data_IF_965426813803
#
_entry.id   IF_965426813803
#
_cell.length_a   1.000
_cell.length_b   1.000
_cell.length_c   1.000
_cell.angle_alpha   90.00
_cell.angle_beta   90.00
_cell.angle_gamma   90.00
#
_symmetry.space_group_name_H-M   'P 1'
#
loop_
_entity.id
_entity.type
_entity.pdbx_description
1 polymer ?
#
# COMPACT_ATOMS: atom_id res chain seq x y z
N UNK A 1 -2.87 -8.79 -7.60
CA UNK A 1 -1.54 -8.36 -8.74
C UNK A 1 -1.03 -7.84 -7.96
N UNK A 2 0.39 -7.22 -8.05
CA UNK A 2 1.22 -6.13 -7.46
C UNK A 2 0.91 -4.84 -7.95
N UNK A 3 0.95 -3.87 -7.46
CA UNK A 3 1.06 -1.99 -7.72
C UNK A 3 2.43 -2.01 -8.34
N UNK A 4 2.35 -0.72 -9.12
CA UNK A 4 3.77 0.12 -9.49
C UNK A 4 4.40 0.84 -8.64
N UNK A 5 3.18 1.27 -8.04
CA UNK A 5 3.71 1.97 -6.38
C UNK A 5 4.01 1.42 -5.71
N UNK A 6 5.62 1.77 -4.90
CA UNK A 6 6.15 1.87 -2.84
C UNK A 6 6.62 2.61 -2.43
N UNK A 7 6.26 2.28 -1.30
CA UNK A 7 6.61 3.99 -0.50
C UNK A 7 7.80 3.17 0.42
N UNK A 8 8.24 4.02 -0.11
CA UNK A 8 10.09 4.06 0.62
C UNK A 8 10.08 4.40 2.30
N UNK A 9 11.15 3.91 3.00
CA UNK A 9 10.16 4.04 4.49
C UNK A 9 11.59 3.71 5.43
N UNK A 10 12.79 4.23 4.92
CA UNK A 10 14.34 4.12 5.10
C UNK A 10 14.55 5.14 6.88
N UNK A 11 13.46 6.24 6.83
CA UNK A 11 13.69 7.22 8.05
C UNK A 11 12.23 7.24 8.86
N UNK A 12 11.08 6.18 8.72
CA UNK A 12 10.21 6.38 9.19
C UNK A 12 9.24 5.08 9.55
N UNK A 13 8.79 4.54 10.56
CA UNK A 13 8.34 3.01 11.18
C UNK A 13 6.77 2.77 10.20
N UNK A 14 7.19 1.55 9.50
CA UNK A 14 6.58 1.32 8.00
C UNK A 14 5.48 0.92 8.64
N UNK A 15 5.22 0.52 9.94
CA UNK A 15 3.56 -0.08 10.57
C UNK A 15 2.85 1.22 10.90
N UNK A 16 3.53 2.53 11.76
CA UNK A 16 2.60 3.48 11.98
C UNK A 16 2.25 4.27 10.38
N UNK A 17 2.84 4.04 9.54
CA UNK A 17 3.14 4.89 8.45
C UNK A 17 1.45 3.77 7.31
N UNK A 18 1.54 2.49 7.60
CA UNK A 18 0.48 1.78 6.94
C UNK A 18 -0.58 2.20 7.17
N UNK A 19 -0.16 2.16 8.84
CA UNK A 19 -1.93 2.54 9.52
C UNK A 19 -2.43 3.77 9.15
N UNK A 20 -1.60 4.40 9.25
CA UNK A 20 -2.02 6.03 9.02
C UNK A 20 -2.95 6.01 7.36
N UNK A 21 -2.07 5.47 6.38
CA UNK A 21 -2.21 5.45 5.32
C UNK A 21 -3.78 4.38 5.12
N UNK A 22 -3.96 2.97 5.75
CA UNK A 22 -5.14 2.41 5.52
C UNK A 22 -6.65 3.22 6.35
N UNK A 23 -6.12 3.97 7.04
CA UNK A 23 -7.08 4.81 7.63
C UNK A 23 -7.56 5.86 7.02
N UNK A 24 -6.43 6.89 6.98
CA UNK A 24 -6.86 8.25 5.88
C UNK A 24 -7.32 7.79 4.37
N UNK A 25 -6.83 6.85 3.75
CA UNK A 25 -7.01 6.90 2.40
C UNK A 25 -8.28 5.58 2.18
N UNK A 26 -8.22 4.49 3.08
CA UNK A 26 -8.95 3.35 2.44
C UNK A 26 -10.02 3.40 3.84
N UNK A 27 -10.57 4.19 4.60
CA UNK A 27 -11.25 3.88 5.67
C UNK A 27 -11.52 2.38 6.35
N UNK A 28 -9.76 2.36 6.65
CA UNK A 28 -9.75 0.77 7.72
C UNK A 28 -9.71 1.10 8.72
N UNK A 29 -10.18 1.05 9.99
CA UNK A 29 -10.40 1.10 11.40
C UNK A 29 -9.33 0.48 11.77
N UNK A 30 -8.52 -1.08 10.98
CA UNK A 30 -7.76 -2.02 11.33
C UNK A 30 -6.99 -2.49 10.26
N UNK A 31 -5.81 -3.03 10.69
CA UNK A 31 -5.25 -3.84 9.61
C UNK A 31 -5.44 -5.11 9.99
N UNK A 32 -5.68 -6.42 8.91
CA UNK A 32 -5.99 -7.56 9.07
C UNK A 32 -4.63 -8.43 8.35
N UNK A 33 -4.17 -9.82 9.36
CA UNK A 33 -3.35 -10.41 9.02
C UNK A 33 -4.00 -11.18 8.04
N UNK A 34 -3.28 -11.40 7.16
CA UNK A 34 -3.93 -12.72 6.25
C UNK A 34 -3.42 -14.45 6.84
N UNK A 35 -4.09 -15.17 6.79
CA UNK A 35 -3.34 -16.64 6.94
C UNK A 35 -2.61 -17.51 5.85
N UNK A 36 -1.82 -17.61 6.11
CA UNK A 36 -0.98 -17.79 5.21
C UNK A 36 -0.02 -17.66 3.70
N UNK A 37 0.37 -15.78 4.55
CA UNK A 37 0.63 -14.91 3.29
C UNK A 37 1.33 -14.35 4.31
N UNK A 38 2.19 -13.08 3.70
CA UNK A 38 2.75 -12.47 3.99
C UNK A 38 2.55 -10.90 4.04
N UNK A 39 1.46 -11.17 3.67
CA UNK A 39 0.53 -9.77 3.77
C UNK A 39 -0.79 -9.30 4.34
N UNK A 40 -0.57 -7.78 4.46
CA UNK A 40 -1.52 -7.26 5.69
C UNK A 40 -2.90 -7.06 4.74
N UNK A 41 -4.32 -7.12 4.96
CA UNK A 41 -5.30 -6.19 4.78
C UNK A 41 -5.39 -5.00 4.99
N UNK A 42 -5.68 -3.78 4.45
CA UNK A 42 -5.42 -2.76 4.56
C UNK A 42 -6.94 -1.97 4.26
N UNK A 43 -8.00 -2.77 4.02
CA UNK A 43 -8.78 -2.35 3.23
C UNK A 43 -10.37 -2.28 4.50
N UNK A 44 -10.14 -2.88 5.37
CA UNK A 44 -11.23 -2.66 6.52
C UNK A 44 -11.78 -4.52 5.84
N UNK A 45 -11.01 -5.76 5.55
CA UNK A 45 -11.64 -7.51 5.59
C UNK A 45 -11.73 -7.04 4.14
N UNK A 46 -12.47 -6.13 3.31
CA UNK A 46 -12.69 -6.60 1.73
C UNK A 46 -11.14 -7.46 1.04
N UNK A 47 -10.25 -7.29 1.50
CA UNK A 47 -8.97 -7.84 0.50
C UNK A 47 -8.73 -7.90 -0.56
N UNK A 48 -9.26 -6.54 -0.93
CA UNK A 48 -9.20 -5.83 -2.36
C UNK A 48 -8.18 -5.32 -2.60
N UNK A 49 -7.30 -4.66 -1.46
CA UNK A 49 -5.84 -4.25 -1.47
C UNK A 49 -5.21 -4.64 0.09
N UNK A 50 -4.22 -5.49 -0.44
CA UNK A 50 -3.47 -5.98 0.50
C UNK A 50 -1.56 -4.75 0.15
N UNK A 51 -1.17 -5.09 1.36
CA UNK A 51 0.12 -4.91 1.45
C UNK A 51 0.94 -5.32 2.48
N UNK A 52 2.63 -5.18 2.40
CA UNK A 52 3.72 -5.94 2.87
C UNK A 52 4.52 -4.89 3.40
N UNK A 53 5.34 -4.84 4.41
CA UNK A 53 6.23 -4.61 4.73
C UNK A 53 7.50 -5.11 4.78
N UNK A 54 8.26 -4.29 3.73
CA UNK A 54 9.49 -5.27 3.23
C UNK A 54 10.49 -4.18 4.19
N UNK A 55 11.94 -4.44 3.88
CA UNK A 55 13.02 -3.85 4.53
C UNK A 55 13.23 -2.53 4.17
N UNK A 56 12.81 -1.68 3.66
CA UNK A 56 13.21 -0.18 3.02
C UNK A 56 12.18 0.11 2.54
N UNK A 57 10.63 -0.65 2.39
CA UNK A 57 9.08 -0.14 1.44
C UNK A 57 8.05 -0.43 1.96
N UNK A 58 7.04 -0.14 1.52
CA UNK A 58 5.81 -0.61 1.70
C UNK A 58 5.34 -0.84 0.18
N UNK A 59 5.32 -2.44 -0.02
CA UNK A 59 4.57 -2.69 -1.30
C UNK A 59 3.07 -3.09 -1.38
N UNK A 60 2.53 -2.85 -2.63
CA UNK A 60 1.27 -2.96 -2.51
C UNK A 60 0.17 -4.23 -3.24
N UNK A 61 -0.17 -4.79 -3.19
CA UNK A 61 -1.14 -5.86 -4.09
C UNK A 61 -3.01 -5.60 -4.30
N UNK A 62 -3.10 -5.45 -5.23
CA UNK A 62 -4.82 -5.54 -5.53
C UNK A 62 -5.89 -6.61 -6.17
N UNK A 63 -6.92 -7.26 -5.37
CA UNK A 63 -7.10 -8.41 -6.37
C UNK A 63 -7.57 -7.92 -7.27
N UNK A 64 -8.35 -6.65 -8.02
CA UNK A 64 -9.15 -6.45 -9.36
C UNK A 64 -8.43 -5.27 -10.01
N UNK A 65 -8.07 -5.64 -11.20
CA UNK A 65 -7.27 -4.33 -11.82
C UNK A 65 -7.75 -3.47 -12.41
N UNK A 66 -9.02 -3.51 -12.35
CA UNK A 66 -9.89 -1.95 -12.71
C UNK A 66 -9.88 -1.10 -11.78
N UNK A 67 -9.36 -1.80 -10.23
CA UNK A 67 -9.32 -1.00 -9.27
C UNK A 67 -8.00 -0.21 -9.07
N UNK A 68 -6.66 -1.03 -10.17
CA UNK A 68 -5.44 -0.72 -10.02
C UNK A 68 -5.46 0.75 -10.08
N UNK A 69 -5.92 2.30 -10.92
CA UNK A 69 -5.89 3.21 -10.76
C UNK A 69 -6.19 3.89 -9.67
N UNK A 70 -7.36 3.63 -9.33
CA UNK A 70 -7.73 3.91 -8.23
C UNK A 70 -6.99 3.91 -7.08
N UNK A 71 -6.48 2.63 -6.36
CA UNK A 71 -5.45 3.00 -5.47
C UNK A 71 -4.06 3.33 -5.27
N UNK A 72 -3.71 3.36 -6.79
CA UNK A 72 -2.35 3.71 -7.01
C UNK A 72 -2.20 5.56 -6.71
N UNK A 73 -3.33 5.94 -7.41
CA UNK A 73 -3.56 7.27 -6.71
C UNK A 73 -3.84 7.74 -5.35
N UNK A 74 -4.79 7.40 -4.80
CA UNK A 74 -4.61 6.85 -3.74
C UNK A 74 -3.41 7.20 -3.03
N UNK A 75 -2.86 6.25 -3.18
CA UNK A 75 -1.61 5.77 -2.42
C UNK A 75 -0.49 7.09 -2.78
N UNK A 76 -0.33 8.08 -4.12
CA UNK A 76 0.36 8.88 -4.87
C UNK A 76 -0.06 9.98 -3.64
N UNK A 77 -1.14 10.45 -3.90
CA UNK A 77 -1.75 11.38 -2.65
C UNK A 77 -1.26 11.79 -1.74
N UNK A 78 -1.38 10.39 -0.92
CA UNK A 78 -1.04 10.50 0.37
C UNK A 78 0.38 10.86 0.69
N UNK A 79 1.17 10.15 -0.05
CA UNK A 79 2.62 10.52 -0.19
C UNK A 79 3.09 11.91 -0.74
N UNK A 80 2.39 12.39 -1.80
CA UNK A 80 2.29 13.67 -1.70
C UNK A 80 1.78 14.86 -0.25
N UNK A 81 0.60 14.31 0.48
CA UNK A 81 0.28 14.80 1.09
C UNK A 81 1.17 14.81 3.01
N UNK A 82 2.31 13.88 2.45
CA UNK A 82 2.97 13.64 3.73
C UNK A 82 4.46 13.94 3.56
N UNK A 83 4.84 14.14 2.14
CA UNK A 83 6.13 14.27 1.75
C UNK A 83 6.92 13.22 1.93
N UNK A 84 6.43 11.68 0.75
CA UNK A 84 7.17 10.87 1.25
C UNK A 84 7.85 10.24 -0.17
N UNK A 85 8.59 9.75 -0.10
CA UNK A 85 9.49 9.20 -1.16
C UNK A 85 8.66 8.17 -1.59
N UNK A 86 8.87 7.79 -2.84
CA UNK A 86 7.84 6.79 -3.96
C UNK A 86 8.85 6.13 -4.68
N UNK A 87 8.63 5.06 -5.12
CA UNK A 87 8.97 4.19 -6.14
C UNK A 87 8.25 3.43 -6.88
N UNK A 88 8.64 3.91 -8.32
CA UNK A 88 7.71 3.28 -8.96
C UNK A 88 8.50 2.10 -9.50
N UNK A 89 7.85 0.93 -9.78
CA UNK A 89 8.48 -0.42 -9.84
C UNK A 89 8.59 -0.71 -11.71
N UNK A 90 9.77 -0.84 -11.77
CA UNK A 90 10.29 -0.27 -13.39
C UNK A 90 9.73 -1.50 -14.78
N UNK A 91 9.16 -2.80 -13.91
CA UNK A 91 8.62 -3.85 -15.17
C UNK A 91 7.42 -3.79 -15.09
N UNK A 92 6.39 -2.59 -14.99
CA UNK A 92 5.38 -2.60 -16.20
C UNK A 92 5.49 -1.80 -16.98
N UNK A 93 6.62 -1.60 -17.62
CA UNK A 93 7.05 -0.73 -18.80
C UNK A 93 6.26 -1.94 -20.40
N UNK A 94 4.83 -1.62 -20.70
CA UNK A 94 4.83 -2.32 -22.10
C UNK A 94 4.69 -1.24 -22.83
#
# INVERSE_FOLDING_TARGET
>A
MKLDVEIITIDTDPWALLAKLAKVKFRANEIHEIPGTDTLNIDNGMNDLRAKISDDAIEFWIRYKRDEMKYEQAILDFCRENSLTLRFNPLKSN
#
